data_IF_174244441150
#
_entry.id   IF_174244441150
#
_cell.length_a   1.000
_cell.length_b   1.000
_cell.length_c   1.000
_cell.angle_alpha   90.00
_cell.angle_beta   90.00
_cell.angle_gamma   90.00
#
_symmetry.space_group_name_H-M   'P 1'
#
loop_
_entity.id
_entity.type
_entity.pdbx_description
1 polymer ?
#
# COMPACT_ATOMS: atom_id res chain seq x y z
N UNK A 1 9.62 15.76 -7.47
CA UNK A 1 9.37 15.74 -5.99
C UNK A 1 9.09 14.48 -5.49
N UNK A 2 9.93 14.03 -4.49
CA UNK A 2 9.94 12.52 -4.31
C UNK A 2 8.85 12.09 -3.44
N UNK A 3 7.81 11.40 -4.17
CA UNK A 3 6.42 10.93 -3.69
C UNK A 3 6.87 9.85 -2.13
N UNK A 4 6.71 10.78 -1.14
CA UNK A 4 7.12 10.23 0.26
C UNK A 4 6.34 9.30 0.50
N UNK A 5 4.43 9.44 -0.01
CA UNK A 5 4.17 8.43 0.91
C UNK A 5 3.94 7.03 -0.53
N UNK A 6 4.74 6.90 -1.45
CA UNK A 6 4.89 6.26 -2.24
C UNK A 6 6.03 5.71 -1.96
N UNK A 7 7.25 6.26 -1.41
CA UNK A 7 8.39 5.43 -1.25
C UNK A 7 8.10 4.71 0.31
N UNK A 8 7.03 5.41 1.58
CA UNK A 8 6.70 4.86 2.53
C UNK A 8 5.78 3.20 2.18
N UNK A 9 4.56 3.24 1.28
CA UNK A 9 4.01 2.28 1.35
C UNK A 9 4.70 1.46 0.29
N UNK A 10 6.12 1.23 -0.58
CA UNK A 10 6.82 0.47 -1.30
C UNK A 10 7.73 0.24 0.03
N UNK A 11 8.80 0.75 1.19
CA UNK A 11 9.07 0.47 1.69
C UNK A 11 8.28 -1.07 2.69
N UNK A 12 7.04 -0.43 3.64
CA UNK A 12 5.86 -1.30 4.12
C UNK A 12 5.91 -2.52 3.53
N UNK A 13 5.41 -2.82 1.85
CA UNK A 13 4.99 -3.43 1.04
C UNK A 13 6.31 -4.65 1.04
N UNK A 14 7.75 -4.27 1.52
CA UNK A 14 9.16 -5.02 1.37
C UNK A 14 8.94 -5.56 2.61
N UNK A 15 8.90 -5.14 3.63
CA UNK A 15 8.60 -5.16 5.42
C UNK A 15 7.93 -6.68 5.02
N UNK A 16 6.15 -6.20 4.88
CA UNK A 16 5.98 -7.35 4.79
C UNK A 16 4.69 -7.46 3.89
N UNK A 17 4.63 -8.84 3.04
CA UNK A 17 3.61 -8.96 1.65
C UNK A 17 2.12 -7.92 2.20
N UNK A 18 1.69 -6.81 1.63
CA UNK A 18 0.18 -6.58 2.16
C UNK A 18 0.47 -5.20 3.06
N UNK A 19 1.72 -5.18 3.52
CA UNK A 19 1.34 -3.89 4.64
C UNK A 19 1.47 -2.43 4.25
N UNK A 20 2.65 -2.51 2.97
CA UNK A 20 2.12 -1.05 1.91
C UNK A 20 0.57 -0.88 1.51
N UNK A 21 -0.15 -2.23 1.30
CA UNK A 21 -1.37 -1.99 1.07
C UNK A 21 -2.24 -1.68 1.65
N UNK A 22 -2.26 -2.25 3.30
CA UNK A 22 -3.14 -1.76 4.22
C UNK A 22 -2.66 -0.42 4.44
N UNK A 23 -1.63 0.61 4.49
CA UNK A 23 -1.34 1.77 4.95
C UNK A 23 -1.82 2.31 3.82
N UNK A 24 -2.12 2.34 2.23
CA UNK A 24 -3.10 2.87 1.15
C UNK A 24 -4.34 2.63 1.51
N UNK A 25 -4.90 1.87 2.77
CA UNK A 25 -5.99 0.74 2.95
C UNK A 25 -6.90 0.53 1.73
N UNK A 26 -5.74 -0.32 0.61
CA UNK A 26 -6.04 -0.85 0.18
C UNK A 26 -6.65 -2.55 0.28
N UNK A 27 -7.57 -2.60 0.75
CA UNK A 27 -8.00 -3.85 1.79
C UNK A 27 -7.67 -5.04 0.90
N UNK A 28 -8.58 -5.75 -0.18
CA UNK A 28 -8.78 -6.08 -1.37
C UNK A 28 -7.23 -6.75 -2.06
N UNK A 29 -6.74 -5.84 -2.24
CA UNK A 29 -5.14 -6.17 -2.86
C UNK A 29 -4.55 -6.39 -1.45
N UNK A 30 -4.13 -5.53 -0.54
CA UNK A 30 -3.70 -6.51 0.60
C UNK A 30 -3.80 -8.27 1.04
N UNK A 31 -5.19 -8.56 1.08
CA UNK A 31 -5.87 -9.99 0.86
C UNK A 31 -5.79 -10.85 -0.28
N UNK A 32 -5.43 -10.05 -1.10
CA UNK A 32 -4.79 -10.68 -2.43
C UNK A 32 -3.08 -11.37 -2.11
N UNK A 33 -2.79 -10.17 -2.37
CA UNK A 33 -1.05 -10.11 -1.98
C UNK A 33 -0.30 -11.28 -0.64
N UNK A 34 -1.35 -11.08 0.33
CA UNK A 34 -1.16 -11.86 1.45
C UNK A 34 -1.39 -13.27 1.06
N UNK A 35 -2.48 -13.92 0.76
CA UNK A 35 -2.94 -14.86 0.05
C UNK A 35 -2.19 -15.52 -1.39
N UNK A 36 -1.53 -15.00 -2.14
CA UNK A 36 -0.75 -15.64 -3.21
C UNK A 36 0.96 -15.81 -2.49
N UNK A 37 1.00 -14.62 -1.83
CA UNK A 37 2.03 -14.90 -0.53
C UNK A 37 2.12 -16.59 -0.29
N UNK A 38 0.94 -16.89 1.07
CA UNK A 38 0.81 -17.83 1.39
C UNK A 38 0.75 -18.84 0.36
N UNK A 39 0.05 -18.97 -0.64
CA UNK A 39 0.02 -19.87 -1.93
C UNK A 39 1.66 -20.12 -2.76
N UNK A 40 1.85 -19.08 -2.88
CA UNK A 40 3.28 -19.15 -3.16
C UNK A 40 4.54 -20.11 -2.16
N UNK A 41 4.16 -19.75 -1.01
CA UNK A 41 5.06 -20.51 0.02
C UNK A 41 4.87 -21.70 -0.08
N UNK A 42 3.48 -22.35 0.26
CA UNK A 42 2.87 -23.75 -0.30
C UNK A 42 3.01 -24.60 -1.04
N UNK A 43 3.52 -23.91 -2.17
CA UNK A 43 4.11 -24.97 -3.53
C UNK A 43 5.72 -24.59 -3.58
N UNK A 44 6.40 -24.27 -3.09
CA UNK A 44 7.82 -23.82 -3.38
C UNK A 44 8.76 -23.86 -2.16
N UNK A 45 8.25 -24.14 -0.47
CA UNK A 45 8.39 -24.35 -0.01
C UNK A 45 8.32 -25.95 0.37
N UNK A 46 9.66 -26.81 0.47
CA UNK A 46 9.51 -28.52 0.41
C UNK A 46 9.15 -28.91 1.98
N UNK A 47 8.91 -30.08 2.14
CA UNK A 47 8.26 -30.57 3.28
C UNK A 47 9.00 -30.72 4.44
N UNK A 48 10.42 -31.35 3.88
CA UNK A 48 11.53 -31.06 4.50
C UNK A 48 11.78 -30.16 5.61
N UNK A 49 11.48 -28.46 4.88
CA UNK A 49 11.61 -27.44 5.55
C UNK A 49 10.29 -27.41 7.08
N UNK A 50 9.35 -28.19 6.36
CA UNK A 50 8.31 -28.15 7.58
C UNK A 50 8.85 -28.48 8.83
N UNK A 51 9.42 -30.28 8.41
CA UNK A 51 9.87 -30.79 9.27
C UNK A 51 11.12 -30.82 9.76
N UNK A 52 11.70 -29.65 9.48
CA UNK A 52 13.10 -29.11 10.37
C UNK A 52 12.80 -28.10 10.96
N UNK A 53 11.40 -27.32 10.65
CA UNK A 53 11.00 -26.34 11.89
C UNK A 53 10.36 -27.13 13.19
N UNK A 54 9.77 -27.85 12.96
CA UNK A 54 8.66 -28.75 13.61
C UNK A 54 9.95 -29.36 14.83
N UNK A 55 10.82 -29.78 14.11
CA UNK A 55 11.78 -30.74 15.15
C UNK A 55 12.84 -29.43 15.76
N UNK A 56 13.50 -28.28 15.42
CA UNK A 56 14.01 -27.62 15.52
C UNK A 56 13.82 -25.90 16.19
N UNK A 57 12.29 -25.38 16.09
CA UNK A 57 11.85 -24.52 16.05
C UNK A 57 12.33 -23.29 15.02
N UNK A 58 12.58 -22.03 15.52
CA UNK A 58 13.29 -21.05 14.55
C UNK A 58 15.04 -21.67 14.19
N UNK A 59 15.35 -22.28 14.94
CA UNK A 59 17.12 -23.02 14.35
C UNK A 59 16.75 -23.81 13.28
N UNK A 60 15.53 -24.79 13.58
CA UNK A 60 15.54 -25.40 12.05
C UNK A 60 14.92 -24.27 10.63
N UNK A 61 14.45 -23.36 11.09
CA UNK A 61 13.79 -22.33 10.25
C UNK A 61 14.89 -21.65 9.30
N UNK A 62 16.10 -21.61 10.31
CA UNK A 62 17.30 -20.77 9.63
C UNK A 62 18.24 -21.69 8.96
N UNK A 63 18.18 -23.03 9.47
CA UNK A 63 18.98 -23.95 8.60
C UNK A 63 17.93 -24.37 7.18
N UNK A 64 17.28 -24.32 7.46
CA UNK A 64 16.23 -24.60 5.76
C UNK A 64 16.37 -23.66 5.07
N UNK A 65 16.29 -21.81 5.41
CA UNK A 65 16.74 -21.06 5.09
C UNK A 65 18.11 -21.11 4.10
N UNK A 66 19.18 -21.84 4.71
CA UNK A 66 20.74 -21.69 4.19
C UNK A 66 20.90 -22.50 3.14
N UNK A 67 19.82 -23.50 3.06
CA UNK A 67 19.33 -24.73 1.80
C UNK A 67 18.85 -24.24 0.44
N UNK A 68 17.99 -23.26 0.58
CA UNK A 68 16.99 -22.92 -0.19
C UNK A 68 17.27 -22.72 -1.55
N UNK A 69 17.12 -23.74 -2.72
CA UNK A 69 17.48 -23.88 -3.87
C UNK A 69 17.38 -22.23 -4.46
N UNK A 70 18.19 -21.95 -5.51
CA UNK A 70 17.87 -21.04 -6.36
C UNK A 70 16.62 -20.21 -7.33
N UNK A 71 15.79 -21.49 -7.41
CA UNK A 71 14.28 -21.48 -7.94
C UNK A 71 13.67 -21.01 -7.14
N UNK A 72 13.55 -21.41 -5.44
CA UNK A 72 12.52 -21.28 -4.99
C UNK A 72 12.78 -19.51 -4.55
N UNK A 73 14.45 -19.37 -4.07
CA UNK A 73 14.76 -17.85 -3.78
C UNK A 73 13.92 -16.63 -4.91
N UNK A 74 14.47 -17.25 -6.37
CA UNK A 74 13.89 -16.55 -7.72
C UNK A 74 12.85 -16.07 -7.35
N UNK A 75 11.49 -17.26 -7.03
CA UNK A 75 10.60 -17.33 -7.17
C UNK A 75 9.68 -16.12 -6.09
N UNK A 76 10.24 -16.79 -4.59
CA UNK A 76 9.80 -15.54 -3.61
C UNK A 76 10.22 -13.95 -4.17
N UNK A 77 11.29 -13.81 -4.32
CA UNK A 77 11.97 -12.36 -4.92
C UNK A 77 11.35 -11.82 -5.68
N UNK A 78 11.06 -12.93 -6.96
CA UNK A 78 9.86 -11.95 -7.58
C UNK A 78 8.72 -11.84 -7.32
N UNK A 79 7.74 -12.63 -6.35
CA UNK A 79 6.42 -12.13 -5.42
C UNK A 79 6.72 -10.77 -4.69
N UNK A 80 8.04 -10.84 -4.18
CA UNK A 80 8.45 -9.96 -3.01
C UNK A 80 8.36 -8.40 -4.03
N UNK A 81 9.21 -8.52 -5.15
CA UNK A 81 9.32 -7.38 -5.79
C UNK A 81 7.94 -6.80 -6.89
N UNK A 82 7.47 -7.75 -6.87
CA UNK A 82 5.98 -7.36 -7.48
C UNK A 82 5.08 -6.92 -6.74
N UNK A 83 4.75 -6.93 -5.76
CA UNK A 83 4.14 -6.60 -4.77
C UNK A 83 4.67 -5.30 -4.33
N UNK A 84 5.72 -4.91 -3.91
CA UNK A 84 6.41 -3.71 -3.46
C UNK A 84 6.18 -2.57 -4.82
N UNK A 85 6.33 -3.25 -5.98
CA UNK A 85 5.97 -2.28 -7.50
C UNK A 85 5.06 -2.58 -7.27
N UNK A 86 3.87 -3.06 -7.05
CA UNK A 86 2.27 -2.95 -7.29
C UNK A 86 1.53 -1.56 -5.96
N UNK A 87 2.58 -1.71 -4.75
CA UNK A 87 1.99 -0.39 -3.79
C UNK A 87 2.68 0.31 -4.13
N UNK A 88 4.13 1.00 -4.74
CA UNK A 88 4.44 1.87 -5.69
C UNK A 88 3.56 2.65 -6.22
N UNK A 89 3.61 1.67 -7.18
CA UNK A 89 2.31 2.65 -8.26
C UNK A 89 1.08 2.77 -7.93
N UNK A 90 0.46 2.09 -7.20
CA UNK A 90 -0.66 2.49 -6.67
C UNK A 90 -0.81 3.87 -5.21
N UNK A 91 0.67 4.14 -4.57
CA UNK A 91 0.40 5.17 -4.30
C UNK A 91 0.50 6.55 -4.98
N UNK A 92 1.45 5.96 -6.25
CA UNK A 92 1.90 7.18 -7.22
C UNK A 92 1.01 7.72 -7.85
N UNK A 93 -0.44 6.25 -8.18
CA UNK A 93 -1.81 7.15 -8.52
C UNK A 93 -2.71 7.69 -7.74
N UNK A 94 -3.05 7.35 -6.54
CA UNK A 94 -3.40 8.43 -5.57
C UNK A 94 -2.90 9.85 -5.42
N UNK A 95 -1.48 9.81 -5.12
CA UNK A 95 -0.86 11.30 -4.95
C UNK A 95 -0.77 11.94 -6.01
N UNK A 96 -1.47 11.47 -7.29
CA UNK A 96 -1.74 12.21 -8.62
C UNK A 96 -2.88 13.20 -8.19
N UNK A 97 -2.53 14.91 -8.74
CA UNK A 97 -3.76 15.81 -8.30
C UNK A 97 -5.13 15.03 -8.79
N UNK A 98 -4.98 14.04 -9.65
CA UNK A 98 -6.07 13.84 -10.46
C UNK A 98 -6.73 12.82 -9.40
N UNK A 99 -6.29 12.14 -8.79
CA UNK A 99 -6.61 11.17 -7.94
C UNK A 99 -7.66 11.85 -6.37
N UNK A 100 -7.03 13.22 -6.60
CA UNK A 100 -8.32 14.02 -5.55
C UNK A 100 -9.71 14.44 -5.86
N UNK A 101 -9.93 13.32 -6.71
CA UNK A 101 -11.93 13.20 -7.21
C UNK A 101 -12.48 12.66 -5.87
N UNK A 102 -12.03 12.36 -4.35
CA UNK A 102 -13.12 11.99 -3.93
C UNK A 102 -13.18 12.53 -2.68
N UNK A 103 -12.84 13.84 -2.84
CA UNK A 103 -13.47 15.12 -2.41
C UNK A 103 -13.60 16.24 -3.39
N UNK A 104 -14.49 16.92 -3.44
CA UNK A 104 -14.69 17.87 -4.78
C UNK A 104 -13.57 18.94 -3.93
N UNK A 105 -12.32 19.17 -3.68
CA UNK A 105 -11.84 20.31 -3.57
C UNK A 105 -11.85 21.36 -4.23
N UNK A 106 -13.23 22.25 -3.75
CA UNK A 106 -13.24 23.77 -4.83
C UNK A 106 -11.99 24.38 -4.36
N UNK A 107 -11.53 25.07 -5.15
CA UNK A 107 -10.91 26.47 -4.77
C UNK A 107 -11.41 28.11 -4.26
N UNK A 108 -11.35 28.56 -3.26
CA UNK A 108 -11.81 29.88 -2.61
C UNK A 108 -11.71 30.80 -4.15
N UNK A 109 -12.91 31.48 -4.47
CA UNK A 109 -13.02 32.41 -5.35
C UNK A 109 -12.21 33.55 -4.77
N UNK A 110 -12.08 34.11 -3.89
CA UNK A 110 -11.52 34.97 -3.21
C UNK A 110 -9.92 34.98 -3.29
N UNK A 111 -9.22 33.90 -2.78
CA UNK A 111 -7.66 34.05 -2.41
C UNK A 111 -7.36 32.90 -2.96
N UNK A 112 -7.97 31.78 -3.84
CA UNK A 112 -7.39 31.18 -4.87
C UNK A 112 -6.36 29.71 -4.32
N UNK A 113 -7.10 30.17 -3.11
CA UNK A 113 -6.71 28.50 -1.87
C UNK A 113 -7.17 27.31 -2.25
N UNK A 114 -6.74 25.85 -2.13
CA UNK A 114 -7.81 24.98 -1.74
C UNK A 114 -8.63 24.73 -0.61
N UNK A 115 -10.03 24.59 -0.76
CA UNK A 115 -11.61 24.65 -0.19
C UNK A 115 -12.04 23.29 -0.28
N UNK A 116 -12.46 23.21 1.24
CA UNK A 116 -13.29 22.01 1.47
C UNK A 116 -14.68 22.42 1.12
N UNK A 117 -15.49 22.11 0.24
CA UNK A 117 -17.28 22.54 -0.06
C UNK A 117 -18.01 22.35 0.95
N UNK A 118 -17.57 21.06 2.15
CA UNK A 118 -18.87 21.36 3.32
C UNK A 118 -18.58 22.39 4.42
N UNK A 119 -17.51 23.31 4.71
CA UNK A 119 -17.12 24.36 5.22
C UNK A 119 -18.57 25.23 4.31
N UNK A 120 -18.51 26.07 5.27
CA UNK A 120 -19.23 27.59 5.07
C UNK A 120 -18.65 28.50 5.08
N UNK A 121 -17.20 28.26 5.52
CA UNK A 121 -16.38 29.58 5.56
C UNK A 121 -14.89 29.20 4.71
N UNK A 122 -14.66 29.71 4.56
CA UNK A 122 -12.63 29.49 4.08
C UNK A 122 -11.78 30.26 5.14
N UNK A 123 -10.81 28.60 5.26
CA UNK A 123 -10.09 28.76 6.80
C UNK A 123 -8.85 30.02 6.53
N UNK A 124 -8.67 29.98 5.39
CA UNK A 124 -7.26 30.54 4.80
C UNK A 124 -7.87 32.51 4.95
N UNK A 125 -8.77 32.97 4.57
CA UNK A 125 -9.07 34.05 4.26
C UNK A 125 -10.41 34.77 4.56
N UNK A 126 -10.86 33.68 5.62
CA UNK A 126 -11.93 33.70 6.41
C UNK A 126 -13.27 34.03 5.61
N UNK A 127 -13.31 34.08 4.08
CA UNK A 127 -14.55 34.41 3.63
C UNK A 127 -15.76 33.36 3.40
N UNK A 128 -16.69 34.43 3.77
CA UNK A 128 -18.26 33.27 4.10
C UNK A 128 -18.39 32.69 2.48
N UNK A 129 -18.78 31.55 2.39
CA UNK A 129 -19.06 30.63 1.24
C UNK A 129 -20.54 30.16 1.07
N UNK A 130 -21.24 30.80 -0.01
CA UNK A 130 -22.29 30.29 -0.47
C UNK A 130 -22.70 29.01 -0.69
N UNK A 131 -23.16 27.75 -0.35
CA UNK A 131 -23.63 26.68 -0.42
C UNK A 131 -24.66 26.70 -2.37
N UNK A 132 -24.32 26.38 -2.85
CA UNK A 132 -25.15 26.06 -4.45
C UNK A 132 -26.21 25.51 -3.76
N UNK A 133 -27.25 25.53 -3.14
CA UNK A 133 -28.65 24.93 -2.85
C UNK A 133 -29.25 25.67 -2.18
N UNK A 134 -29.09 26.56 -1.80
CA UNK A 134 -30.02 27.62 -0.94
C UNK A 134 -30.87 28.80 -1.50
N UNK A 135 -31.15 28.08 -2.36
CA UNK A 135 -32.27 29.41 -3.25
C UNK A 135 -33.67 28.03 -3.82
N UNK A 136 -34.11 27.57 -2.52
CA UNK A 136 -35.61 27.47 -2.84
C UNK A 136 -36.30 27.99 -1.69
#
# INVERSE_FOLDING_TARGET
>A
MANRRGLLAGVLAFVYPGLGHIYLRAWVRAIAWFGLSMAVAALVIPDAAYQAIEARGVQGAIDAGATIGPRVMVSLLAVRVFCTLDAYILAVKESSPAAATDDDAAVCPACGNELDEELEFCPWCTQRLERPGELD
#
